data_IF_357064860923
#
_entry.id   IF_357064860923
#
_cell.length_a   1.000
_cell.length_b   1.000
_cell.length_c   1.000
_cell.angle_alpha   90.00
_cell.angle_beta   90.00
_cell.angle_gamma   90.00
#
_symmetry.space_group_name_H-M   'P 1'
#
loop_
_entity.id
_entity.type
_entity.pdbx_description
1 polymer ?
#
# COMPACT_ATOMS: atom_id res chain seq x y z
N UNK A 1 -1.97 -2.35 20.09
CA UNK A 1 -1.62 -2.20 18.47
C UNK A 1 -1.54 -0.90 18.48
N UNK A 2 -0.59 -0.62 17.84
CA UNK A 2 0.28 1.01 17.90
C UNK A 2 -0.27 1.26 16.26
N UNK A 3 -1.20 2.18 16.21
CA UNK A 3 -1.32 2.74 14.91
C UNK A 3 -0.26 3.36 14.36
N UNK A 4 0.49 3.41 13.62
CA UNK A 4 1.59 3.99 12.55
C UNK A 4 0.54 5.11 12.15
N UNK A 5 0.58 5.78 12.07
CA UNK A 5 -0.03 6.95 11.17
C UNK A 5 0.65 6.71 10.01
N UNK A 6 -0.21 6.49 9.02
CA UNK A 6 0.24 6.60 7.41
C UNK A 6 0.67 8.14 6.71
N UNK A 7 0.99 9.09 8.18
CA UNK A 7 1.08 10.59 7.02
C UNK A 7 2.56 10.26 7.54
N UNK A 8 3.06 9.61 8.73
CA UNK A 8 4.57 9.82 9.78
C UNK A 8 5.45 8.88 9.36
N UNK A 9 6.57 9.10 8.65
CA UNK A 9 7.60 8.30 8.62
C UNK A 9 8.27 7.26 9.26
N UNK A 10 7.96 7.96 10.75
CA UNK A 10 8.78 7.57 12.25
C UNK A 10 8.15 6.19 12.30
N UNK A 11 9.02 5.21 12.02
CA UNK A 11 8.25 3.47 12.64
C UNK A 11 7.74 2.91 11.20
N UNK A 12 7.82 3.48 10.37
CA UNK A 12 8.49 2.23 9.17
C UNK A 12 10.10 1.83 8.61
N UNK A 13 10.08 0.68 7.79
CA UNK A 13 11.45 0.74 7.44
C UNK A 13 11.16 -0.19 6.03
N UNK A 14 12.40 -0.43 5.13
CA UNK A 14 12.50 -1.02 4.30
C UNK A 14 12.17 -3.00 4.18
N UNK A 15 11.25 -3.07 3.51
CA UNK A 15 10.85 -4.57 3.44
C UNK A 15 12.13 -5.91 3.81
N UNK A 16 13.11 -5.83 3.18
CA UNK A 16 14.40 -6.82 4.62
C UNK A 16 14.22 -6.67 5.74
N UNK A 17 14.61 -5.63 6.19
CA UNK A 17 14.23 -5.26 7.06
C UNK A 17 12.96 -5.68 8.27
N UNK A 18 12.28 -5.39 7.81
CA UNK A 18 10.84 -5.86 8.25
C UNK A 18 10.49 -7.43 8.12
N UNK A 19 10.95 -7.98 7.02
CA UNK A 19 10.63 -9.64 6.66
C UNK A 19 11.94 -10.14 7.90
N UNK A 20 13.04 -9.47 8.24
CA UNK A 20 13.94 -9.92 9.35
C UNK A 20 13.25 -10.10 10.29
N UNK A 21 12.51 -8.53 11.15
CA UNK A 21 12.09 -8.94 11.88
C UNK A 21 10.41 -10.09 12.12
N UNK A 22 10.08 -9.83 11.11
CA UNK A 22 8.86 -10.91 11.04
C UNK A 22 9.13 -11.93 11.00
N UNK A 23 10.58 -12.54 10.66
CA UNK A 23 11.00 -14.23 11.07
C UNK A 23 11.48 -14.15 12.41
N UNK A 24 12.01 -13.25 12.63
CA UNK A 24 12.70 -12.94 14.54
C UNK A 24 11.14 -13.60 15.76
N UNK A 25 10.40 -12.57 14.83
CA UNK A 25 9.24 -12.72 16.11
C UNK A 25 8.48 -14.23 16.11
N UNK A 26 8.24 -14.38 14.60
CA UNK A 26 7.72 -15.79 14.16
C UNK A 26 8.86 -17.01 15.29
N UNK A 27 10.09 -16.94 14.93
CA UNK A 27 10.57 -17.99 15.50
C UNK A 27 10.24 -17.69 17.49
N UNK A 28 10.66 -16.56 17.96
CA UNK A 28 10.20 -16.00 19.52
C UNK A 28 8.98 -16.73 19.86
N UNK A 29 8.11 -16.81 18.97
CA UNK A 29 6.65 -17.33 19.01
C UNK A 29 6.86 -18.56 19.40
N UNK A 30 7.31 -19.28 18.26
CA UNK A 30 7.60 -20.72 18.26
C UNK A 30 8.06 -20.90 19.80
N UNK A 31 9.13 -20.62 19.86
CA UNK A 31 10.02 -20.76 21.04
C UNK A 31 9.37 -20.36 22.66
N UNK A 32 8.55 -19.47 22.48
CA UNK A 32 7.50 -19.35 23.99
C UNK A 32 8.19 -18.30 24.45
N UNK A 33 9.57 -17.48 23.62
CA UNK A 33 9.66 -16.29 23.82
C UNK A 33 8.84 -15.49 24.42
N UNK A 34 7.92 -15.03 23.66
CA UNK A 34 7.15 -14.12 23.44
C UNK A 34 5.77 -14.64 23.87
N UNK A 35 4.47 -13.71 24.09
CA UNK A 35 2.92 -14.39 24.34
C UNK A 35 2.19 -13.22 23.72
N UNK A 36 1.46 -14.08 22.53
CA UNK A 36 0.58 -12.68 21.72
C UNK A 36 0.84 -13.66 20.14
N UNK A 37 0.04 -12.70 19.50
CA UNK A 37 0.17 -12.83 17.96
C UNK A 37 0.74 -11.20 17.80
N UNK A 38 1.70 -11.56 17.13
CA UNK A 38 2.68 -10.38 15.88
C UNK A 38 1.63 -10.35 14.96
N UNK A 39 1.03 -9.35 14.31
CA UNK A 39 0.98 -9.36 13.21
C UNK A 39 1.31 -7.97 12.41
N UNK A 40 2.29 -8.52 11.34
CA UNK A 40 2.88 -7.71 10.56
C UNK A 40 2.08 -7.49 9.17
N UNK A 41 1.26 -6.19 8.99
CA UNK A 41 1.03 -5.38 7.73
C UNK A 41 2.36 -4.59 7.09
N UNK A 42 2.50 -5.32 5.89
CA UNK A 42 2.89 -4.95 4.78
C UNK A 42 2.38 -3.20 4.26
N UNK A 43 3.30 -2.04 4.37
CA UNK A 43 2.48 -0.97 3.44
C UNK A 43 3.31 -0.08 2.85
N UNK A 44 2.94 0.34 2.16
CA UNK A 44 3.54 1.00 0.35
C UNK A 44 3.49 3.00 0.76
N UNK A 45 4.94 3.36 0.64
CA UNK A 45 4.85 4.21 0.21
C UNK A 45 4.10 4.59 -0.95
N UNK A 46 2.61 5.43 -1.42
CA UNK A 46 2.55 5.96 -2.77
C UNK A 46 3.64 7.17 -3.10
N UNK A 47 4.01 7.45 -4.52
CA UNK A 47 4.44 8.26 -4.81
C UNK A 47 4.49 7.98 -6.35
N UNK A 48 4.40 9.62 -6.91
CA UNK A 48 4.13 9.45 -8.42
C UNK A 48 5.59 8.93 -8.87
N UNK A 49 5.59 8.16 -10.06
CA UNK A 49 4.04 7.70 -10.63
C UNK A 49 2.71 7.23 -10.52
N UNK A 50 3.17 6.37 -9.65
CA UNK A 50 2.17 5.50 -8.93
C UNK A 50 0.96 5.89 -8.33
N UNK A 51 -0.37 5.74 -8.88
CA UNK A 51 -1.49 5.71 -8.30
C UNK A 51 -2.19 4.87 -7.62
N UNK A 52 -2.59 4.83 -6.63
CA UNK A 52 -3.19 4.12 -5.86
C UNK A 52 -4.61 4.20 -6.14
N UNK A 53 -5.59 2.87 -6.03
CA UNK A 53 -7.12 3.24 -5.97
C UNK A 53 -7.23 2.31 -4.78
N UNK A 54 -8.43 2.73 -3.80
CA UNK A 54 -8.92 2.23 -3.14
C UNK A 54 -10.47 2.26 -3.54
N UNK A 55 -11.12 0.46 -2.94
CA UNK A 55 -12.36 0.09 -3.16
C UNK A 55 -12.94 -0.31 -1.72
N UNK A 56 -13.71 1.05 -1.14
CA UNK A 56 -14.19 0.22 -0.22
C UNK A 56 -15.66 -0.61 -0.15
N UNK A 57 -16.23 -1.41 0.99
CA UNK A 57 -17.84 -1.77 1.10
C UNK A 57 -17.72 -2.84 0.34
N UNK A 58 -16.71 -3.23 -0.37
CA UNK A 58 -17.71 -4.80 -1.50
C UNK A 58 -17.68 -5.95 -0.63
N UNK A 59 -18.62 -6.01 -0.23
CA UNK A 59 -19.02 -7.69 0.38
C UNK A 59 -18.42 -8.62 -0.46
N UNK A 60 -18.53 -8.93 -1.61
CA UNK A 60 -17.60 -10.28 -2.34
C UNK A 60 -16.79 -9.49 -3.56
N UNK A 61 -15.55 -8.93 -3.17
CA UNK A 61 -14.93 -8.25 -4.08
C UNK A 61 -14.55 -8.91 -5.23
N UNK A 62 -13.94 -9.83 -5.54
CA UNK A 62 -13.77 -10.70 -6.70
C UNK A 62 -15.24 -11.30 -7.58
N UNK A 63 -16.04 -11.22 -6.90
CA UNK A 63 -17.50 -11.00 -7.79
C UNK A 63 -18.41 -9.92 -8.25
N UNK A 64 -17.88 -8.79 -7.57
CA UNK A 64 -18.54 -7.54 -7.48
C UNK A 64 -18.27 -6.96 -8.96
N UNK A 65 -19.23 -5.90 -9.66
CA UNK A 65 -19.11 -5.05 -11.06
C UNK A 65 -17.80 -4.60 -11.27
N UNK A 66 -17.52 -4.15 -9.85
CA UNK A 66 -16.18 -2.74 -9.67
C UNK A 66 -15.19 -3.49 -9.75
N UNK A 67 -14.89 -5.14 -9.42
CA UNK A 67 -13.61 -5.35 -9.33
C UNK A 67 -13.74 -5.94 -11.28
N UNK A 68 -14.61 -6.43 -11.86
CA UNK A 68 -15.03 -6.18 -13.61
C UNK A 68 -14.57 -5.02 -14.05
N UNK A 69 -15.07 -4.24 -13.67
CA UNK A 69 -15.26 -2.77 -14.59
C UNK A 69 -13.52 -1.85 -14.51
N UNK A 70 -13.07 -2.30 -13.26
CA UNK A 70 -11.77 -1.40 -12.68
C UNK A 70 -10.65 -2.18 -13.27
N UNK A 71 -10.82 -3.79 -13.23
CA UNK A 71 -9.67 -4.63 -14.15
C UNK A 71 -9.80 -4.00 -15.19
N UNK A 72 -11.03 -3.75 -16.19
CA UNK A 72 -11.37 -3.79 -17.44
C UNK A 72 -9.97 -2.27 -17.71
N UNK A 73 -10.46 -1.04 -16.65
CA UNK A 73 -10.06 0.33 -17.17
C UNK A 73 -8.67 0.33 -16.78
N UNK A 74 -7.83 -0.82 -16.18
CA UNK A 74 -6.86 -0.68 -15.80
C UNK A 74 -5.76 -2.22 -16.28
N UNK A 75 -6.43 -2.29 -17.85
CA UNK A 75 -5.92 -3.29 -18.47
C UNK A 75 -5.54 -4.65 -17.97
N UNK A 76 -6.09 -4.84 -17.07
CA UNK A 76 -5.90 -6.06 -15.88
C UNK A 76 -4.89 -6.38 -15.19
N UNK A 77 -3.89 -4.94 -14.89
CA UNK A 77 -3.13 -5.09 -14.05
C UNK A 77 -2.89 -5.10 -12.99
N UNK A 78 -2.40 -4.84 -11.82
CA UNK A 78 -2.59 -5.40 -10.78
C UNK A 78 -3.08 -5.52 -9.84
N UNK A 79 -4.20 -6.00 -9.17
CA UNK A 79 -5.23 -5.89 -8.30
C UNK A 79 -5.08 -6.80 -7.33
N UNK A 80 -5.38 -6.59 -5.63
CA UNK A 80 -5.25 -7.30 -4.82
C UNK A 80 -6.49 -7.17 -4.09
N UNK A 81 -7.32 -7.66 -3.03
CA UNK A 81 -7.82 -7.85 -1.70
C UNK A 81 -7.37 -6.74 -0.75
N UNK A 82 -8.14 -6.24 -0.37
CA UNK A 82 -7.44 -4.66 0.87
C UNK A 82 -7.45 -6.10 2.43
N UNK A 83 -6.87 -5.24 3.33
CA UNK A 83 -6.94 -6.15 4.38
C UNK A 83 -8.09 -6.04 5.61
N UNK A 84 -9.25 -5.49 4.84
CA UNK A 84 -10.74 -5.72 5.56
C UNK A 84 -11.27 -7.02 4.68
N UNK A 85 -11.12 -7.73 3.89
CA UNK A 85 -11.31 -8.60 3.00
C UNK A 85 -13.03 -7.91 2.33
N UNK A 86 -13.49 -7.01 2.76
CA UNK A 86 -14.41 -6.60 1.68
C UNK A 86 -14.17 -5.23 1.00
N UNK A 87 -12.53 -5.55 0.20
CA UNK A 87 -12.68 -3.84 -0.65
C UNK A 87 -11.17 -4.49 -1.40
N UNK A 88 -10.81 -3.80 -2.60
CA UNK A 88 -10.08 -3.97 -3.66
C UNK A 88 -9.09 -2.79 -3.31
N UNK A 89 -7.53 -3.06 -3.69
CA UNK A 89 -6.57 -2.06 -4.26
C UNK A 89 -6.32 -2.67 -5.77
N UNK A 90 -6.06 -1.16 -6.26
CA UNK A 90 -5.36 -1.34 -7.35
C UNK A 90 -4.22 -0.41 -7.59
N UNK A 91 -2.82 -0.68 -8.85
CA UNK A 91 -2.25 -0.22 -8.58
C UNK A 91 -1.61 0.15 -10.28
N UNK A 92 -1.60 1.50 -10.46
CA UNK A 92 -1.13 1.78 -11.84
C UNK A 92 0.00 2.82 -12.33
N UNK A 93 0.49 3.02 -13.05
CA UNK A 93 1.55 4.40 -13.08
C UNK A 93 0.89 5.53 -13.98
N UNK A 94 0.60 6.48 -13.33
CA UNK A 94 -0.04 7.63 -13.80
C UNK A 94 -0.21 8.84 -13.44
N UNK A 95 -0.86 9.84 -13.82
CA UNK A 95 -1.30 11.18 -13.32
C UNK A 95 -2.54 12.11 -12.70
N UNK A 96 -2.52 12.03 -11.70
CA UNK A 96 -3.86 12.45 -11.19
C UNK A 96 -3.82 14.07 -11.16
N UNK A 97 -4.96 14.25 -12.18
CA UNK A 97 -5.34 16.41 -11.11
C UNK A 97 -4.84 16.70 -9.68
N UNK A 98 -6.08 15.69 -8.51
CA UNK A 98 -5.85 16.01 -7.32
C UNK A 98 -6.32 14.34 -6.77
N UNK A 99 -5.66 14.11 -5.75
CA UNK A 99 -6.09 13.44 -4.66
C UNK A 99 -7.57 13.29 -4.87
N UNK A 100 -8.44 12.57 -4.91
CA UNK A 100 -9.76 12.37 -4.59
C UNK A 100 -10.49 11.16 -3.52
N UNK A 101 -10.85 11.62 -2.98
CA UNK A 101 -12.07 10.64 -1.74
C UNK A 101 -13.17 10.64 -1.95
N UNK A 102 -14.03 9.74 -1.87
CA UNK A 102 -15.19 9.65 -1.92
C UNK A 102 -15.81 8.49 -0.63
N UNK A 103 -16.85 7.98 -0.68
CA UNK A 103 -17.23 7.17 0.06
C UNK A 103 -17.15 5.88 -0.04
N UNK A 104 -16.98 5.32 -1.19
CA UNK A 104 -16.64 3.59 -1.81
C UNK A 104 -15.01 3.98 -2.77
N UNK A 105 -14.89 4.95 -2.77
CA UNK A 105 -13.17 5.57 -3.77
C UNK A 105 -12.67 6.05 -3.28
N UNK A 106 -11.48 5.93 -3.39
CA UNK A 106 -10.57 6.71 -2.66
C UNK A 106 -8.58 6.88 -3.42
N UNK A 107 -8.87 7.61 -4.11
CA UNK A 107 -7.66 7.74 -5.45
C UNK A 107 -6.31 8.72 -5.02
N UNK A 108 -5.01 8.37 -5.12
CA UNK A 108 -3.85 9.38 -4.50
C UNK A 108 -2.53 8.86 -4.88
N UNK A 109 -1.61 9.76 -5.44
CA UNK A 109 -0.36 9.72 -6.11
C UNK A 109 0.66 9.89 -4.63
N UNK A 110 0.44 10.34 -3.48
CA UNK A 110 1.62 10.95 -2.70
C UNK A 110 0.21 10.76 -1.16
N UNK A 111 1.32 11.55 -0.08
CA UNK A 111 1.01 11.93 1.08
C UNK A 111 0.74 10.84 1.85
N UNK A 112 0.17 9.51 1.63
CA UNK A 112 -0.04 8.39 2.42
C UNK A 112 1.03 6.97 2.27
N UNK A 113 0.93 5.99 3.51
CA UNK A 113 1.12 4.82 3.05
C UNK A 113 -0.11 4.06 3.44
N UNK A 114 -0.02 3.02 2.31
CA UNK A 114 -1.37 2.34 2.19
C UNK A 114 -1.04 0.45 2.68
N UNK A 115 -1.61 -0.46 3.06
CA UNK A 115 -1.67 -2.13 3.29
C UNK A 115 -1.28 -2.14 2.31
N UNK A 116 -0.55 -3.19 2.05
CA UNK A 116 0.18 -4.13 1.03
C UNK A 116 -0.62 -5.62 1.42
N UNK A 117 -1.06 -6.31 0.85
CA UNK A 117 -1.58 -7.40 1.19
C UNK A 117 -0.79 -8.54 -0.16
N UNK A 118 -0.64 -8.19 -0.86
CA UNK A 118 -0.19 -9.62 -1.68
C UNK A 118 -1.20 -10.90 -1.62
N UNK A 119 -2.41 -10.22 -1.34
CA UNK A 119 -3.75 -11.25 -2.39
C UNK A 119 -4.04 -10.99 -3.08
N UNK A 120 -3.14 -11.04 -4.25
CA UNK A 120 -3.74 -11.00 -5.30
C UNK A 120 -5.13 -11.73 -6.40
N UNK A 121 -6.10 -10.70 -6.76
CA UNK A 121 -7.09 -10.99 -7.25
C UNK A 121 -7.10 -11.05 -9.15
N UNK A 122 -6.26 -10.31 -9.52
CA UNK A 122 -5.81 -10.12 -11.05
C UNK A 122 -5.18 -11.40 -11.61
N UNK A 123 -5.31 -11.53 -12.78
CA UNK A 123 -4.05 -12.60 -13.69
C UNK A 123 -2.89 -11.90 -14.01
N UNK A 124 -2.52 -10.62 -13.39
CA UNK A 124 -1.14 -10.21 -13.36
C UNK A 124 -0.86 -9.48 -12.55
N UNK A 125 0.73 -9.92 -11.96
CA UNK A 125 1.50 -8.95 -11.17
C UNK A 125 2.17 -7.62 -11.70
N UNK A 126 1.52 -7.25 -12.88
CA UNK A 126 2.12 -6.14 -13.30
C UNK A 126 1.21 -4.73 -13.00
N UNK A 127 1.98 -3.95 -12.87
CA UNK A 127 1.84 -2.50 -12.65
C UNK A 127 1.77 -1.55 -13.84
N UNK A 128 0.69 -1.20 -14.85
CA UNK A 128 0.64 -1.38 -15.91
C UNK A 128 0.77 0.61 -16.10
N UNK A 129 1.38 1.07 -16.78
CA UNK A 129 1.23 2.86 -17.42
C UNK A 129 0.06 3.11 -18.36
N UNK A 130 -0.96 3.98 -17.78
CA UNK A 130 -2.09 4.38 -18.29
C UNK A 130 -2.05 5.59 -19.00
N UNK A 131 -2.53 6.20 -20.03
CA UNK A 131 -2.52 7.53 -20.41
C UNK A 131 -3.38 8.25 -19.67
N UNK A 132 -3.13 9.83 -19.94
CA UNK A 132 -4.24 10.98 -18.77
C UNK A 132 -5.35 10.76 -19.39
N UNK A 133 -5.90 10.20 -20.65
CA UNK A 133 -7.21 9.84 -21.45
C UNK A 133 -8.20 8.34 -20.19
N UNK A 134 -7.48 7.44 -19.66
CA UNK A 134 -7.53 6.11 -19.45
C UNK A 134 -7.41 6.58 -17.67
N UNK A 135 -6.75 7.30 -17.22
CA UNK A 135 -6.70 7.78 -16.14
C UNK A 135 -8.15 8.72 -15.50
N UNK A 136 -8.70 9.46 -16.65
CA UNK A 136 -9.85 10.31 -16.81
C UNK A 136 -10.69 9.64 -16.54
N UNK A 137 -10.77 8.14 -17.08
CA UNK A 137 -12.38 7.03 -17.53
C UNK A 137 -12.14 6.34 -16.06
N UNK A 138 -11.32 5.97 -15.53
CA UNK A 138 -11.23 5.96 -14.41
C UNK A 138 -11.61 6.37 -13.03
N UNK A 139 -11.21 8.32 -13.05
CA UNK A 139 -11.86 9.35 -12.44
C UNK A 139 -13.16 9.14 -12.24
N UNK A 140 -13.92 9.31 -13.95
CA UNK A 140 -15.44 9.60 -13.75
C UNK A 140 -15.95 8.16 -13.61
N UNK A 141 -15.39 7.16 -13.76
CA UNK A 141 -16.08 5.58 -13.30
C UNK A 141 -16.40 5.78 -11.83
N UNK A 142 -15.51 6.32 -11.10
CA UNK A 142 -15.51 6.17 -9.80
C UNK A 142 -16.34 7.70 -9.06
N UNK A 143 -17.51 8.22 -10.19
CA UNK A 143 -17.78 9.60 -9.90
C UNK A 143 -17.42 10.54 -9.56
N UNK A 144 -15.79 11.36 -9.91
CA UNK A 144 -15.12 12.04 -9.59
C UNK A 144 -15.23 12.84 -10.60
N UNK A 145 -14.78 14.65 -10.04
CA UNK A 145 -14.96 15.41 -11.62
C UNK A 145 -13.53 15.56 -11.51
N UNK A 146 -12.90 15.48 -12.84
CA UNK A 146 -11.56 15.82 -12.90
C UNK A 146 -11.70 17.14 -13.49
N UNK A 147 -10.75 18.08 -12.66
CA UNK A 147 -10.23 19.59 -12.55
C UNK A 147 -9.36 20.17 -13.28
N UNK A 148 -8.10 19.32 -13.53
CA UNK A 148 -7.48 19.61 -14.56
C UNK A 148 -6.16 20.51 -13.77
N UNK A 149 -6.26 21.15 -12.40
CA UNK A 149 -5.33 21.41 -11.64
C UNK A 149 -4.30 20.40 -11.44
N UNK A 150 -3.16 20.25 -11.45
CA UNK A 150 -2.00 19.30 -11.24
C UNK A 150 -1.68 19.44 -9.89
N UNK A 151 -1.75 18.23 -9.36
CA UNK A 151 -1.12 17.76 -7.51
C UNK A 151 -0.24 19.03 -7.28
N UNK A 152 0.15 19.62 -6.50
CA UNK A 152 1.25 20.25 -6.18
C UNK A 152 2.51 19.10 -6.10
N UNK A 153 3.10 19.61 -6.84
CA UNK A 153 4.52 18.48 -6.36
C UNK A 153 4.66 18.13 -4.69
N UNK A 154 4.60 17.46 -4.57
CA UNK A 154 5.03 17.04 -3.44
C UNK A 154 6.69 17.08 -3.45
N UNK A 155 6.82 17.57 -2.35
CA UNK A 155 8.36 17.24 -2.31
C UNK A 155 8.98 15.95 -1.80
N UNK A 156 9.54 15.46 -3.43
CA UNK A 156 9.89 14.17 -3.49
C UNK A 156 10.88 13.69 -2.39
N UNK A 157 10.23 13.70 -1.29
CA UNK A 157 11.49 12.84 -0.55
C UNK A 157 12.14 11.71 -0.67
N UNK A 158 12.08 11.90 -1.96
CA UNK A 158 13.13 10.27 -2.33
C UNK A 158 14.43 10.58 -1.78
N UNK A 159 14.48 10.18 -0.61
CA UNK A 159 15.85 8.86 -0.19
C UNK A 159 15.90 7.83 -0.84
N UNK A 160 16.72 8.49 -2.38
CA UNK A 160 17.20 7.36 -2.92
C UNK A 160 17.60 5.98 -1.84
N UNK A 161 16.99 4.61 -2.19
CA UNK A 161 17.69 3.69 -1.78
C UNK A 161 18.72 3.26 -2.97
N UNK A 162 19.93 2.86 -2.70
CA UNK A 162 20.92 2.91 -3.99
C UNK A 162 20.65 1.32 -3.96
N UNK A 163 20.37 1.14 -5.12
CA UNK A 163 20.90 -0.62 -5.89
C UNK A 163 21.82 -1.18 -5.64
N UNK A 164 21.60 -2.35 -4.15
CA UNK A 164 22.35 -3.45 -4.37
C UNK A 164 21.40 -4.85 -4.12
N UNK A 165 21.80 -5.20 -5.19
CA UNK A 165 21.15 -6.90 -5.20
C UNK A 165 19.69 -7.19 -5.57
N UNK A 166 19.09 -7.40 -6.36
CA UNK A 166 18.20 -8.76 -6.96
C UNK A 166 16.99 -8.92 -5.64
N UNK A 167 16.62 -8.11 -5.32
CA UNK A 167 15.16 -7.97 -4.43
C UNK A 167 14.23 -6.68 -4.59
N UNK A 168 13.14 -6.84 -5.27
CA UNK A 168 12.18 -5.55 -5.15
C UNK A 168 11.71 -5.00 -3.97
N UNK A 169 12.83 -3.96 -3.62
CA UNK A 169 12.52 -3.29 -2.34
C UNK A 169 11.35 -2.37 -2.64
N UNK A 170 10.15 -2.25 -1.79
CA UNK A 170 9.09 -1.01 -1.29
C UNK A 170 9.00 -0.81 0.07
N UNK A 171 9.63 0.11 0.39
CA UNK A 171 9.93 0.86 1.61
C UNK A 171 10.63 1.69 1.65
N UNK A 172 10.99 3.09 2.35
CA UNK A 172 11.85 3.58 2.43
C UNK A 172 12.67 3.17 3.59
N UNK A 173 13.94 2.85 3.50
CA UNK A 173 15.31 3.09 4.72
C UNK A 173 15.12 3.51 5.60
N UNK A 174 14.51 3.91 6.43
CA UNK A 174 14.76 5.00 7.66
C UNK A 174 15.82 4.57 8.85
N UNK A 175 16.80 3.70 8.31
CA UNK A 175 17.80 3.04 9.30
C UNK A 175 17.52 2.48 10.40
N UNK A 176 16.42 1.74 10.69
CA UNK A 176 15.93 1.13 11.75
C UNK A 176 16.60 -0.81 11.54
N UNK A 177 17.39 -1.01 12.35
CA UNK A 177 17.35 -2.51 12.52
C UNK A 177 16.56 -3.16 12.74
N UNK A 178 16.63 -4.49 12.18
CA UNK A 178 15.10 -5.67 12.29
C UNK A 178 15.32 -6.16 14.38
N UNK A 179 16.23 -5.44 14.92
CA UNK A 179 15.70 -5.91 16.64
C UNK A 179 15.26 -4.58 17.07
N UNK A 180 15.10 -3.33 16.54
CA UNK A 180 14.63 -1.98 16.97
C UNK A 180 13.38 -1.96 16.32
N UNK A 181 13.12 -2.90 15.00
CA UNK A 181 11.77 -2.95 14.56
C UNK A 181 11.14 -3.95 15.60
N UNK A 182 11.46 -4.81 15.68
CA UNK A 182 10.72 -5.71 17.00
C UNK A 182 10.51 -5.72 18.42
N UNK A 183 11.45 -4.62 18.65
CA UNK A 183 11.83 -4.03 19.60
C UNK A 183 10.52 -2.95 19.92
N UNK A 184 10.05 -1.91 19.53
CA UNK A 184 9.59 -1.32 19.44
C UNK A 184 7.79 -2.07 18.62
N UNK A 185 7.58 -3.62 18.85
CA UNK A 185 6.64 -4.01 18.33
C UNK A 185 6.29 -4.76 19.77
N UNK A 186 7.43 -5.33 20.00
CA UNK A 186 7.35 -6.28 21.62
C UNK A 186 6.86 -5.15 22.72
N UNK A 187 7.09 -4.08 22.98
CA UNK A 187 6.72 -2.79 24.08
C UNK A 187 5.72 -2.90 23.47
N UNK A 188 4.73 -2.69 22.33
CA UNK A 188 3.11 -2.33 22.17
C UNK A 188 2.02 -3.34 22.73
N UNK A 189 2.77 -4.65 23.15
CA UNK A 189 2.16 -5.47 23.67
C UNK A 189 2.17 -6.25 25.09
N UNK A 190 2.80 -5.36 25.65
CA UNK A 190 3.14 -5.60 27.21
C UNK A 190 2.36 -4.41 27.39
N UNK A 191 1.42 -4.51 28.22
CA UNK A 191 0.81 -3.13 28.72
C UNK A 191 1.89 -2.60 30.15
N UNK A 192 1.77 -1.45 29.89
CA UNK A 192 2.36 -0.39 30.58
C UNK A 192 1.85 -1.00 32.30
#
# INVERSE_FOLDING_TARGET
MRNLKSTEATGWTDYQTASKALTAANNALQEGKITGVIKFTFSLRITPPLVFIDVDDIPDPEASAQFKDLTKLTKGGYCEVSQSGNGLHYFVEGKLDKAHKGKTYEMYTGGRYVAFTGNQVSNSDSILALTESEIKAIVSYCGFKWTGKKQAKEPLLVITPQPTGNGRHWGADNGLTAEQVLSNAIQSITPS
#
